data_IF_603234110297
#
_entry.id   IF_603234110297
#
_cell.length_a   1.000
_cell.length_b   1.000
_cell.length_c   1.000
_cell.angle_alpha   90.00
_cell.angle_beta   90.00
_cell.angle_gamma   90.00
#
_symmetry.space_group_name_H-M   'P 1'
#
loop_
_entity.id
_entity.type
_entity.pdbx_description
1 polymer ?
#
# COMPACT_ATOMS: atom_id res chain seq x y z
N UNK A 1 -11.92 -19.77 -3.69
CA UNK A 1 -11.58 -19.76 -3.19
C UNK A 1 -10.95 -18.53 -3.00
N UNK A 2 -11.23 -18.65 -2.62
CA UNK A 2 -10.66 -18.69 -2.24
C UNK A 2 -10.15 -17.20 -1.92
N UNK A 3 -9.69 -17.18 -1.98
CA UNK A 3 -9.29 -16.74 -1.60
C UNK A 3 -8.24 -15.72 -1.41
N UNK A 4 -8.19 -16.08 -1.86
CA UNK A 4 -7.57 -15.39 -1.69
C UNK A 4 -7.46 -14.24 -0.80
N UNK A 5 -7.42 -14.13 -0.08
CA UNK A 5 -6.96 -12.76 0.73
C UNK A 5 -6.45 -12.44 1.28
N UNK A 6 -4.89 -12.86 0.99
CA UNK A 6 -3.80 -12.81 1.16
C UNK A 6 -3.15 -11.10 1.05
N UNK A 7 -2.94 -10.78 2.09
CA UNK A 7 -2.55 -8.41 2.07
C UNK A 7 -0.56 -9.21 1.75
N UNK A 8 -0.32 -8.54 0.56
CA UNK A 8 1.19 -8.07 0.52
C UNK A 8 1.84 -6.57 0.55
N UNK A 9 2.37 -6.48 1.69
CA UNK A 9 3.04 -5.14 1.68
C UNK A 9 4.13 -4.83 1.78
N UNK A 10 4.95 -3.45 1.70
CA UNK A 10 6.18 -3.01 2.01
C UNK A 10 6.35 -3.12 3.30
N UNK A 11 7.62 -3.13 3.35
CA UNK A 11 8.48 -3.84 4.76
C UNK A 11 8.06 -2.07 5.36
N UNK A 12 8.03 -1.07 4.98
CA UNK A 12 7.96 0.56 5.31
C UNK A 12 6.14 0.41 5.57
N UNK A 13 5.42 -0.37 5.12
CA UNK A 13 4.26 0.43 5.41
C UNK A 13 4.10 -0.20 7.06
N UNK A 14 4.29 -0.73 7.64
CA UNK A 14 3.91 -0.51 9.11
C UNK A 14 4.31 0.71 9.93
N UNK A 15 5.24 1.48 9.67
CA UNK A 15 5.68 2.69 9.71
C UNK A 15 4.75 3.87 9.24
N UNK A 16 4.18 3.21 7.61
CA UNK A 16 3.19 4.71 7.14
C UNK A 16 2.04 4.38 7.84
N UNK A 17 1.42 3.13 8.18
CA UNK A 17 -0.17 3.35 8.86
C UNK A 17 0.37 3.67 10.47
N UNK A 18 1.42 3.38 10.98
CA UNK A 18 1.61 4.01 12.47
C UNK A 18 1.93 5.31 12.55
N UNK A 19 2.11 6.04 11.34
CA UNK A 19 2.66 7.66 10.95
C UNK A 19 1.34 8.60 11.29
N UNK A 20 0.22 7.14 10.46
CA UNK A 20 -0.85 7.98 9.60
C UNK A 20 -1.74 8.27 11.21
N UNK A 21 -1.75 7.32 12.13
CA UNK A 21 -2.71 7.25 12.95
C UNK A 21 -1.94 8.28 14.50
N UNK A 22 -0.60 8.43 14.37
CA UNK A 22 -0.22 9.41 15.15
C UNK A 22 -1.01 10.74 14.64
N UNK A 23 -0.54 11.10 13.74
CA UNK A 23 -1.28 12.63 13.02
C UNK A 23 -2.31 12.61 13.16
N UNK A 24 -3.08 11.37 12.51
CA UNK A 24 -4.74 11.80 13.19
C UNK A 24 -5.06 12.15 15.05
N UNK A 25 -4.04 11.29 15.52
CA UNK A 25 -4.32 11.97 16.96
C UNK A 25 -3.72 13.29 17.10
N UNK A 26 -2.46 13.93 16.66
CA UNK A 26 -2.39 15.03 16.87
C UNK A 26 -3.18 16.15 16.57
N UNK A 27 -3.78 15.84 15.28
CA UNK A 27 -4.53 16.98 14.69
C UNK A 27 -6.20 16.57 15.33
N UNK A 28 -6.12 16.37 16.31
CA UNK A 28 -7.61 16.21 16.62
C UNK A 28 -9.01 15.01 16.56
N UNK A 29 -8.23 14.21 15.19
CA UNK A 29 -9.86 13.24 14.58
C UNK A 29 -9.44 12.49 15.27
N UNK A 30 -8.67 11.86 16.00
CA UNK A 30 -9.08 10.53 16.88
C UNK A 30 -9.15 10.90 18.66
N UNK A 31 -10.08 10.17 19.55
CA UNK A 31 -9.45 10.29 20.82
C UNK A 31 -8.89 9.60 21.11
N UNK A 32 -8.34 9.62 22.69
CA UNK A 32 -7.61 8.85 23.12
C UNK A 32 -7.93 7.16 22.90
N UNK A 33 -9.40 6.87 22.94
CA UNK A 33 -9.80 5.70 23.34
C UNK A 33 -9.94 5.25 21.62
N UNK A 34 -10.45 6.13 20.72
CA UNK A 34 -10.26 5.24 19.34
C UNK A 34 -9.05 5.02 18.46
N UNK A 35 -7.88 5.89 19.20
CA UNK A 35 -6.24 6.03 18.74
C UNK A 35 -5.78 4.50 19.24
N UNK A 36 -6.23 3.80 20.60
CA UNK A 36 -6.12 2.15 20.84
C UNK A 36 -6.89 1.73 20.14
N UNK A 37 -7.92 2.08 20.05
CA UNK A 37 -8.61 1.17 19.38
C UNK A 37 -7.99 0.70 17.85
N UNK A 38 -7.29 1.89 17.31
CA UNK A 38 -6.94 2.05 15.92
C UNK A 38 -5.38 1.08 15.40
N UNK A 39 -5.00 1.21 16.38
CA UNK A 39 -3.97 0.72 17.58
C UNK A 39 -3.81 -0.65 17.66
N UNK A 40 -4.96 -0.96 17.83
CA UNK A 40 -5.19 -2.79 18.31
C UNK A 40 -5.64 -3.51 16.96
N UNK A 41 -6.65 -2.59 15.94
CA UNK A 41 -6.91 -3.57 14.63
C UNK A 41 -5.60 -3.17 14.13
N UNK A 42 -4.96 -2.43 13.69
CA UNK A 42 -3.38 -2.31 13.05
C UNK A 42 -2.65 -3.32 13.34
N UNK A 43 -2.43 -3.61 14.96
CA UNK A 43 -1.48 -4.61 15.20
C UNK A 43 -2.33 -5.82 15.08
N UNK A 44 -3.44 -6.14 14.80
CA UNK A 44 -4.06 -7.53 14.43
C UNK A 44 -4.07 -7.84 12.90
N UNK A 45 -4.49 -6.73 12.03
CA UNK A 45 -3.83 -6.85 10.50
C UNK A 45 -2.56 -7.15 10.12
N UNK A 46 -1.73 -6.46 10.96
CA UNK A 46 -0.15 -6.95 10.59
C UNK A 46 0.40 -7.78 11.18
N UNK A 47 -0.37 -8.84 12.05
CA UNK A 47 0.24 -9.79 12.19
C UNK A 47 -0.55 -11.11 11.15
N UNK A 48 -1.31 -10.68 10.26
CA UNK A 48 -1.53 -12.01 9.00
C UNK A 48 -1.30 -11.46 7.69
N UNK A 49 -0.75 -10.18 7.20
CA UNK A 49 -0.28 -9.69 6.06
C UNK A 49 1.18 -10.11 6.09
N UNK A 50 1.79 -9.97 4.47
CA UNK A 50 3.47 -10.47 4.54
C UNK A 50 4.08 -9.00 4.31
N UNK A 51 4.90 -9.01 4.69
CA UNK A 51 6.13 -8.43 3.93
C UNK A 51 7.35 -8.66 2.52
N UNK A 52 7.12 -7.24 2.21
CA UNK A 52 8.37 -7.87 1.24
C UNK A 52 9.58 -7.14 1.71
N UNK A 53 10.85 -7.45 2.24
CA UNK A 53 11.93 -6.89 2.51
C UNK A 53 12.65 -5.92 1.64
N UNK A 54 13.21 -5.04 2.41
CA UNK A 54 14.21 -3.84 1.32
C UNK A 54 15.27 -4.56 1.10
N UNK A 55 15.59 -4.58 -0.15
CA UNK A 55 16.89 -4.79 -1.05
C UNK A 55 17.27 -4.01 -2.27
N UNK A 56 18.25 -4.37 -2.60
CA UNK A 56 18.39 -3.78 -3.72
C UNK A 56 17.13 -4.02 -5.00
N UNK A 57 16.53 -4.86 -5.15
CA UNK A 57 15.80 -4.95 -6.40
C UNK A 57 14.81 -4.25 -6.31
N UNK A 58 14.23 -4.00 -4.87
CA UNK A 58 13.30 -3.05 -4.66
C UNK A 58 13.69 -1.64 -4.79
N UNK A 59 14.87 -1.48 -4.55
CA UNK A 59 15.40 -0.06 -4.95
C UNK A 59 15.40 0.52 -6.23
N UNK A 60 16.51 -0.46 -7.11
CA UNK A 60 16.68 0.00 -8.26
C UNK A 60 14.91 0.35 -8.98
N UNK A 61 14.19 -0.69 -8.11
CA UNK A 61 12.75 -0.55 -9.31
C UNK A 61 11.69 0.86 -8.76
N UNK A 62 12.25 1.07 -7.36
CA UNK A 62 11.67 2.53 -7.08
C UNK A 62 11.63 3.52 -8.00
N UNK A 63 13.47 3.31 -8.11
CA UNK A 63 14.44 4.60 -8.53
C UNK A 63 13.86 4.50 -10.24
N UNK A 64 13.15 3.54 -10.53
CA UNK A 64 13.04 3.44 -11.83
C UNK A 64 11.77 4.15 -12.26
N UNK A 65 10.50 3.59 -10.87
CA UNK A 65 9.56 4.60 -10.99
C UNK A 65 9.08 5.61 -10.66
N UNK A 66 10.52 5.92 -10.24
CA UNK A 66 10.45 8.09 -9.91
C UNK A 66 10.67 8.46 -11.30
N UNK A 67 11.84 7.86 -11.94
CA UNK A 67 11.69 8.43 -13.38
C UNK A 67 10.34 8.80 -14.02
N UNK A 68 9.32 7.36 -14.00
CA UNK A 68 7.79 7.26 -15.05
C UNK A 68 6.88 7.96 -14.35
N UNK A 69 6.73 8.26 -13.33
CA UNK A 69 5.74 8.59 -12.73
C UNK A 69 5.42 9.42 -11.78
N UNK A 70 4.63 10.75 -11.97
CA UNK A 70 4.54 11.60 -10.36
C UNK A 70 4.45 11.04 -8.76
N UNK A 71 5.37 10.17 -8.22
CA UNK A 71 5.33 9.63 -6.62
C UNK A 71 5.85 10.18 -6.30
N UNK A 72 6.09 10.05 -4.99
CA UNK A 72 6.46 10.47 -3.94
C UNK A 72 7.56 8.95 -3.65
N UNK A 73 8.54 9.07 -2.64
CA UNK A 73 9.63 7.95 -2.45
C UNK A 73 8.89 7.02 -1.32
N UNK A 74 8.00 7.30 -0.64
CA UNK A 74 6.78 6.36 -0.28
C UNK A 74 5.92 5.46 -1.00
N UNK A 75 5.71 6.08 -2.30
CA UNK A 75 4.63 5.65 -2.79
C UNK A 75 5.72 4.58 -4.02
N UNK A 76 6.69 5.43 -4.28
CA UNK A 76 8.01 4.32 -5.18
C UNK A 76 7.68 3.49 -4.46
N UNK A 77 8.41 3.82 -3.57
CA UNK A 77 8.71 1.75 -2.69
C UNK A 77 7.50 1.05 -2.19
N UNK A 78 6.60 1.43 -2.13
CA UNK A 78 5.54 0.41 -2.20
C UNK A 78 4.94 -0.01 -3.51
N UNK A 79 5.05 0.65 -4.41
CA UNK A 79 5.00 0.04 -5.74
C UNK A 79 5.72 -0.85 -6.23
N UNK A 80 7.16 -0.27 -5.99
CA UNK A 80 8.14 -1.43 -6.21
C UNK A 80 8.12 -2.77 -5.58
N UNK A 81 7.57 -2.75 -4.35
CA UNK A 81 7.61 -3.54 -3.54
C UNK A 81 6.47 -5.20 -3.99
N UNK A 82 5.40 -4.47 -4.85
CA UNK A 82 4.55 -4.78 -5.17
C UNK A 82 5.16 -5.32 -6.33
N UNK A 83 5.32 -4.69 -7.46
CA UNK A 83 6.06 -5.24 -8.61
C UNK A 83 7.49 -6.31 -8.25
N UNK A 84 7.69 -6.56 -7.50
CA UNK A 84 8.64 -7.49 -7.05
C UNK A 84 8.31 -8.36 -6.43
N UNK A 85 6.96 -8.63 -5.84
CA UNK A 85 6.63 -9.73 -5.40
C UNK A 85 5.29 -10.17 -6.51
N UNK A 86 4.79 -9.26 -7.42
CA UNK A 86 3.74 -10.21 -8.16
C UNK A 86 4.08 -10.64 -9.47
N UNK A 87 5.85 -10.08 -9.70
CA UNK A 87 6.25 -10.60 -10.98
C UNK A 87 6.06 -9.87 -12.65
N UNK A 88 6.41 -10.16 -13.69
CA UNK A 88 6.12 -9.45 -14.72
C UNK A 88 5.58 -10.03 -15.95
N UNK A 89 4.79 -9.93 -16.16
CA UNK A 89 3.98 -8.80 -16.09
C UNK A 89 3.13 -9.34 -14.19
N UNK A 90 2.85 -7.95 -14.02
CA UNK A 90 2.23 -8.52 -12.55
C UNK A 90 0.90 -9.28 -12.00
N UNK A 91 1.08 -9.79 -11.52
CA UNK A 91 -0.55 -10.45 -11.17
C UNK A 91 -0.95 -10.07 -9.73
N UNK A 92 -2.19 -10.06 -9.60
CA UNK A 92 -2.95 -9.75 -8.77
C UNK A 92 -3.54 -8.25 -8.68
N UNK A 93 -4.24 -7.83 -7.99
CA UNK A 93 -4.55 -6.17 -7.70
C UNK A 93 -3.90 -5.30 -6.66
N UNK A 94 -3.97 -4.20 -7.01
CA UNK A 94 -3.31 -3.45 -6.92
C UNK A 94 -4.15 -2.22 -5.97
N UNK A 95 -4.23 -1.90 -4.69
CA UNK A 95 -5.56 -1.26 -3.69
C UNK A 95 -4.96 -0.05 -3.13
N UNK A 96 -4.99 1.03 -3.57
CA UNK A 96 -5.18 2.64 -3.17
C UNK A 96 -5.93 3.72 -3.18
N UNK A 97 -6.04 4.56 -2.41
CA UNK A 97 -6.77 5.50 -2.69
C UNK A 97 -6.55 6.75 -2.94
N UNK A 98 -5.00 6.75 -3.22
CA UNK A 98 -4.49 7.85 -4.29
C UNK A 98 -4.73 7.55 -5.25
N UNK A 99 -4.77 8.66 -6.12
CA UNK A 99 -5.07 8.81 -7.45
C UNK A 99 -3.69 8.21 -8.39
N UNK A 100 -2.43 9.16 -7.90
CA UNK A 100 -1.27 8.93 -8.33
C UNK A 100 -1.05 7.78 -8.69
N UNK A 101 -1.12 7.11 -7.24
CA UNK A 101 -0.29 5.60 -7.50
C UNK A 101 -1.34 5.01 -7.95
N UNK A 102 -2.81 5.08 -7.93
CA UNK A 102 -3.08 4.09 -8.54
C UNK A 102 -2.84 4.19 -10.05
N UNK A 103 -3.15 5.25 -10.54
CA UNK A 103 -2.55 5.21 -11.86
C UNK A 103 -1.19 4.57 -12.37
N UNK A 104 -0.41 5.00 -11.66
CA UNK A 104 1.07 4.23 -12.00
C UNK A 104 0.85 2.92 -11.77
N UNK A 105 0.51 2.54 -10.55
CA UNK A 105 0.22 0.78 -10.45
C UNK A 105 -0.48 0.40 -12.01
N UNK A 106 -1.46 0.63 -12.63
CA UNK A 106 -2.72 0.38 -13.67
C UNK A 106 -1.39 1.03 -14.85
N UNK A 107 -0.89 1.69 -14.80
CA UNK A 107 0.18 1.76 -16.18
C UNK A 107 1.34 0.48 -16.05
N UNK A 108 1.85 0.26 -14.68
CA UNK A 108 2.51 -0.68 -14.53
C UNK A 108 2.19 -2.40 -14.69
N UNK A 109 0.30 -2.06 -15.06
CA UNK A 109 -0.31 -3.50 -15.56
C UNK A 109 -0.95 -4.03 -14.47
N UNK A 110 -0.91 -3.47 -12.94
CA UNK A 110 -1.80 -4.11 -11.98
C UNK A 110 -3.41 -4.32 -12.44
N UNK A 111 -3.95 -5.02 -12.05
CA UNK A 111 -5.42 -4.71 -11.79
C UNK A 111 -5.98 -4.28 -11.07
N UNK A 112 -7.05 -2.96 -11.03
CA UNK A 112 -7.10 -2.29 -10.00
C UNK A 112 -8.91 -2.13 -9.97
N UNK A 113 -9.26 -2.63 -8.32
CA UNK A 113 -10.84 -2.63 -8.08
C UNK A 113 -11.10 -1.53 -7.99
N UNK A 114 -12.12 -1.56 -8.21
CA UNK A 114 -13.62 -0.30 -7.66
C UNK A 114 -13.51 -0.27 -6.61
N UNK A 115 -12.73 0.88 -5.70
CA UNK A 115 -12.87 1.05 -4.41
C UNK A 115 -13.52 2.68 -3.93
N UNK A 116 -14.63 2.74 -5.29
CA UNK A 116 -15.04 4.22 -5.02
C UNK A 116 -16.62 3.88 -5.23
N UNK A 117 -17.31 2.67 -5.01
CA UNK A 117 -18.40 2.52 -4.71
C UNK A 117 -18.58 2.03 -6.54
N UNK A 118 -19.66 2.23 -6.75
CA UNK A 118 -20.16 1.42 -7.71
C UNK A 118 -20.65 2.42 -9.04
N UNK A 119 -20.53 2.23 -9.01
CA UNK A 119 -21.29 3.00 -10.13
C UNK A 119 -21.86 2.51 -11.40
N UNK A 120 -21.75 1.82 -11.39
CA UNK A 120 -22.03 1.68 -12.23
C UNK A 120 -22.14 1.85 -12.90
N UNK A 121 -22.49 1.86 -13.17
CA UNK A 121 -22.14 1.70 -14.38
C UNK A 121 -22.38 1.64 -14.55
#
# INVERSE_FOLDING_TARGET
MEQDSEMVVWWGSAIECASAIARLRRDGHLTALAEQDARGLFDTVRGTWFEVQPGDAVREQALRLLRLHPLRAADALQLAAALEWAGSPPEGGFVTFDDRLREAAQREGFSIPDTRGTRDT
#
